data_IF_500954985337
#
_entry.id   IF_500954985337
#
_cell.length_a   1.000
_cell.length_b   1.000
_cell.length_c   1.000
_cell.angle_alpha   90.00
_cell.angle_beta   90.00
_cell.angle_gamma   90.00
#
_symmetry.space_group_name_H-M   'P 1'
#
loop_
_entity.id
_entity.type
_entity.pdbx_description
1 polymer ?
#
# COMPACT_ATOMS: atom_id res chain seq x y z
N UNK A 1 1.00 12.44 -16.69
CA UNK A 1 2.10 11.46 -16.87
C UNK A 1 1.32 9.98 -17.37
N UNK A 2 0.90 10.17 -18.44
CA UNK A 2 -0.06 8.52 -18.61
C UNK A 2 0.61 8.57 -20.51
N UNK A 3 1.74 9.00 -20.85
CA UNK A 3 2.01 8.56 -22.52
C UNK A 3 3.02 7.49 -22.49
N UNK A 4 2.81 6.50 -22.42
CA UNK A 4 3.42 5.14 -22.92
C UNK A 4 3.26 4.07 -21.97
N UNK A 5 1.81 4.01 -21.35
CA UNK A 5 1.17 2.97 -20.64
C UNK A 5 0.10 1.88 -21.41
N UNK A 6 0.19 1.08 -21.51
CA UNK A 6 -1.06 -0.12 -22.14
C UNK A 6 -2.48 0.55 -21.19
N UNK A 7 -3.33 0.65 -22.70
CA UNK A 7 -4.76 1.01 -22.27
C UNK A 7 -5.19 0.32 -21.04
N UNK A 8 -5.34 -1.30 -20.97
CA UNK A 8 -5.36 -2.08 -19.41
C UNK A 8 -4.52 -1.55 -18.10
N UNK A 9 -3.40 -1.29 -18.36
CA UNK A 9 -2.76 -0.45 -17.29
C UNK A 9 -3.07 0.50 -16.28
N UNK A 10 -3.80 1.46 -17.63
CA UNK A 10 -4.68 2.88 -17.16
C UNK A 10 -5.87 2.53 -16.73
N UNK A 11 -6.43 1.76 -17.25
CA UNK A 11 -7.78 1.06 -16.38
C UNK A 11 -7.49 0.35 -15.35
N UNK A 12 -6.56 0.09 -15.05
CA UNK A 12 -6.05 -0.89 -13.68
C UNK A 12 -5.38 0.12 -12.83
N UNK A 13 -4.86 1.70 -12.89
CA UNK A 13 -4.60 2.11 -12.18
C UNK A 13 -5.85 3.21 -11.64
N UNK A 14 -6.97 3.39 -12.77
CA UNK A 14 -7.30 4.27 -12.45
C UNK A 14 -8.75 3.14 -11.26
N UNK A 15 -8.81 2.06 -11.45
CA UNK A 15 -9.42 0.95 -10.71
C UNK A 15 -8.78 1.49 -9.46
N UNK A 16 -7.47 1.21 -8.94
CA UNK A 16 -6.97 1.48 -8.08
C UNK A 16 -7.07 2.75 -7.06
N UNK A 17 -6.83 3.81 -8.34
CA UNK A 17 -7.39 5.04 -7.10
C UNK A 17 -8.41 5.37 -7.01
N UNK A 18 -9.62 4.71 -7.34
CA UNK A 18 -11.02 4.40 -7.02
C UNK A 18 -11.13 3.93 -5.93
N UNK A 19 -10.41 2.80 -5.93
CA UNK A 19 -10.98 1.70 -4.99
C UNK A 19 -9.70 2.23 -3.62
N UNK A 20 -8.91 3.11 -3.24
CA UNK A 20 -8.18 4.02 -2.72
C UNK A 20 -9.28 4.97 -2.35
N UNK A 21 -9.45 6.14 -3.20
CA UNK A 21 -10.34 6.93 -2.81
C UNK A 21 -11.84 6.50 -1.70
N UNK A 22 -12.51 5.63 -2.14
CA UNK A 22 -13.56 5.03 -1.78
C UNK A 22 -13.32 4.27 -0.09
N UNK A 23 -12.07 3.98 -0.28
CA UNK A 23 -11.72 3.47 1.08
C UNK A 23 -11.33 4.48 1.99
N UNK A 24 -11.00 5.34 1.96
CA UNK A 24 -10.47 6.64 2.43
C UNK A 24 -11.86 7.27 2.80
N UNK A 25 -13.06 7.48 1.74
CA UNK A 25 -14.55 8.06 2.77
C UNK A 25 -14.96 6.61 3.36
N UNK A 26 -14.85 5.30 3.22
CA UNK A 26 -15.38 4.57 4.13
C UNK A 26 -14.61 4.78 5.40
N UNK A 27 -13.44 4.95 5.67
CA UNK A 27 -12.63 5.12 7.00
C UNK A 27 -13.17 6.17 7.40
N UNK A 28 -13.21 7.05 6.76
CA UNK A 28 -14.00 8.38 7.28
C UNK A 28 -15.34 8.30 8.81
N UNK A 29 -15.97 7.31 7.58
CA UNK A 29 -17.46 7.17 8.47
C UNK A 29 -16.86 5.95 9.26
N UNK A 30 -16.32 5.12 9.13
CA UNK A 30 -15.78 3.88 10.22
C UNK A 30 -14.50 3.57 10.27
N UNK A 31 -13.83 4.01 11.28
CA UNK A 31 -12.11 4.55 11.18
C UNK A 31 -11.88 2.96 11.74
N UNK A 32 -12.33 2.22 12.59
CA UNK A 32 -12.70 0.89 13.37
C UNK A 32 -12.67 -0.33 11.70
N UNK A 33 -12.46 -0.31 10.67
CA UNK A 33 -13.10 -1.65 9.66
C UNK A 33 -11.85 -1.76 9.19
N UNK A 34 -11.47 -2.89 10.27
CA UNK A 34 -9.77 -3.85 9.54
C UNK A 34 -10.19 -3.98 8.03
N UNK A 35 -11.46 -4.33 7.43
CA UNK A 35 -11.32 -4.55 5.94
C UNK A 35 -11.44 -3.44 4.78
N UNK A 36 -11.96 -2.24 5.50
CA UNK A 36 -11.82 -1.04 4.60
C UNK A 36 -9.94 -0.62 4.86
N UNK A 37 -9.74 -0.74 5.93
CA UNK A 37 -8.06 -0.41 5.67
C UNK A 37 -7.21 -1.26 4.84
N UNK A 38 -7.73 -2.57 5.30
CA UNK A 38 -7.07 -3.88 4.38
C UNK A 38 -7.06 -3.16 2.78
N UNK A 39 -8.21 -3.02 2.39
CA UNK A 39 -8.13 -2.88 0.82
C UNK A 39 -7.61 -1.37 0.78
N UNK A 40 -7.14 -0.96 1.43
CA UNK A 40 -6.91 0.92 1.32
C UNK A 40 -5.56 0.04 1.12
N UNK A 41 -4.57 -0.20 2.23
CA UNK A 41 -3.11 -0.76 2.09
C UNK A 41 -2.91 -1.46 0.59
N UNK A 42 -4.00 -2.16 -0.05
CA UNK A 42 -4.24 -3.31 -1.03
C UNK A 42 -3.94 -2.40 -2.53
N UNK A 43 -4.75 -1.29 -2.90
CA UNK A 43 -5.19 -0.31 -3.43
C UNK A 43 -3.63 0.69 -3.43
N UNK A 44 -3.35 0.97 -2.53
CA UNK A 44 -1.86 1.70 -2.84
C UNK A 44 -0.60 1.05 -2.72
N UNK A 45 -0.67 -0.23 -2.54
CA UNK A 45 0.82 -1.26 -2.45
C UNK A 45 0.66 -1.42 -4.02
N UNK A 46 -0.55 -1.49 -4.73
CA UNK A 46 -0.55 -1.47 -6.47
C UNK A 46 -0.66 -0.47 -6.85
N UNK A 47 -0.28 0.62 -6.24
CA UNK A 47 -0.56 1.70 -7.30
C UNK A 47 1.29 2.48 -6.82
N UNK A 48 1.53 1.80 -6.25
CA UNK A 48 2.78 2.18 -6.12
C UNK A 48 3.95 1.53 -7.15
N UNK A 49 3.35 0.66 -7.30
CA UNK A 49 3.76 -0.51 -8.76
C UNK A 49 4.04 0.51 -9.94
N UNK A 50 2.56 1.56 -10.05
CA UNK A 50 2.45 2.14 -11.48
C UNK A 50 3.48 3.27 -11.07
N UNK A 51 4.27 3.60 -9.96
CA UNK A 51 5.01 4.46 -9.72
C UNK A 51 6.20 3.86 -9.84
N UNK A 52 7.13 5.01 -9.72
CA UNK A 52 8.61 4.72 -9.64
C UNK A 52 9.60 5.81 -8.75
N UNK A 53 10.53 5.25 -7.64
CA UNK A 53 11.80 6.32 -7.26
C UNK A 53 10.54 6.58 -5.87
N UNK A 54 10.84 7.79 -5.55
CA UNK A 54 10.21 8.31 -4.15
C UNK A 54 8.82 8.31 -3.99
N UNK A 55 7.73 8.26 -4.55
CA UNK A 55 7.01 7.97 -4.99
C UNK A 55 5.91 6.74 -4.14
N UNK A 56 6.56 5.36 -5.13
CA UNK A 56 6.85 4.53 -4.73
C UNK A 56 6.97 4.00 -3.09
N UNK A 57 8.02 4.36 -3.02
CA UNK A 57 8.01 4.56 -1.61
C UNK A 57 7.37 4.88 -0.68
N UNK A 58 6.62 6.03 -0.83
CA UNK A 58 5.73 6.73 0.47
C UNK A 58 4.53 5.91 0.42
N UNK A 59 3.77 5.15 -1.19
CA UNK A 59 2.73 4.46 -1.60
C UNK A 59 3.18 3.54 -0.53
N UNK A 60 4.09 2.35 -0.63
CA UNK A 60 4.37 1.31 0.30
C UNK A 60 4.57 1.89 2.16
N UNK A 61 4.96 2.57 2.63
CA UNK A 61 4.61 3.05 3.78
C UNK A 61 3.36 3.45 4.28
N UNK A 62 2.93 4.08 3.55
CA UNK A 62 0.93 4.25 3.39
C UNK A 62 0.72 3.17 3.96
N UNK A 63 1.10 2.06 2.95
CA UNK A 63 0.03 0.97 2.94
C UNK A 63 0.44 0.02 3.89
N UNK A 64 1.59 0.06 4.05
CA UNK A 64 2.40 -0.70 5.24
C UNK A 64 1.67 -0.14 6.87
N UNK A 65 1.42 1.02 7.05
CA UNK A 65 0.85 1.75 7.99
C UNK A 65 -0.82 1.21 7.84
N UNK A 66 -1.78 1.30 6.85
CA UNK A 66 -2.67 1.20 6.94
C UNK A 66 -2.92 -0.58 7.45
N UNK A 67 -2.44 -1.23 6.41
CA UNK A 67 -2.30 -2.89 7.36
C UNK A 67 -2.02 -2.68 8.75
N UNK A 68 -1.18 -2.10 9.50
CA UNK A 68 -0.95 -2.52 10.78
C UNK A 68 -2.02 -1.99 12.04
N UNK A 69 -2.58 -0.82 11.19
CA UNK A 69 -3.94 0.12 11.47
C UNK A 69 -4.74 -1.40 11.99
N UNK A 70 -5.19 -2.28 10.73
CA UNK A 70 -5.77 -2.72 10.52
C UNK A 70 -5.81 -3.99 11.16
N UNK A 71 -4.29 -4.46 11.63
CA UNK A 71 -3.98 -5.86 12.69
C UNK A 71 -3.81 -5.68 13.83
N UNK A 72 -4.16 -4.25 13.76
CA UNK A 72 -4.32 -3.56 15.78
C UNK A 72 -5.20 -3.32 15.90
N UNK A 73 -6.50 -3.65 15.32
CA UNK A 73 -8.35 -3.76 14.80
C UNK A 73 -8.45 -5.43 15.06
N UNK A 74 -7.84 -5.91 14.29
CA UNK A 74 -8.25 -7.80 14.19
C UNK A 74 -6.16 -8.12 13.83
N UNK A 75 -5.93 -8.73 15.36
CA UNK A 75 -5.04 -9.38 14.70
C UNK A 75 -4.82 -10.53 14.49
N UNK A 76 -5.90 -11.37 13.74
CA UNK A 76 -6.21 -12.41 13.55
C UNK A 76 -6.89 -12.76 11.74
N UNK A 77 -6.84 -10.94 10.81
CA UNK A 77 -7.15 -10.80 9.46
C UNK A 77 -5.81 -11.28 9.06
N UNK A 78 -6.17 -12.80 8.32
CA UNK A 78 -5.50 -13.47 7.73
C UNK A 78 -4.95 -12.52 6.29
N UNK A 79 -5.77 -11.77 5.38
CA UNK A 79 -5.55 -11.30 4.39
C UNK A 79 -4.35 -9.90 5.12
N UNK A 80 -4.84 -9.06 5.96
CA UNK A 80 -4.29 -8.09 6.43
C UNK A 80 -2.54 -8.77 6.63
N UNK A 81 -2.31 -9.77 7.05
CA UNK A 81 -1.28 -10.06 7.43
C UNK A 81 -0.19 -10.36 6.37
N UNK A 82 -1.24 -11.21 4.66
CA UNK A 82 -0.31 -11.44 3.83
C UNK A 82 0.17 -10.42 3.15
N UNK A 83 -1.06 -9.27 2.99
CA UNK A 83 -0.56 -8.22 2.86
C UNK A 83 0.18 -7.18 2.88
N UNK A 84 0.74 -7.17 4.37
CA UNK A 84 1.51 -6.63 5.04
C UNK A 84 3.03 -7.05 4.60
N UNK A 85 3.17 -8.70 4.79
CA UNK A 85 3.99 -9.44 3.99
C UNK A 85 4.55 -9.09 2.89
N UNK A 86 3.69 -8.79 1.83
CA UNK A 86 4.14 -8.74 0.43
C UNK A 86 4.50 -6.78 0.71
N UNK A 87 3.87 -5.88 1.10
CA UNK A 87 4.19 -4.70 0.90
C UNK A 87 5.40 -4.84 1.58
N UNK A 88 6.31 -5.12 2.31
CA UNK A 88 7.35 -5.22 3.42
C UNK A 88 8.32 -5.93 2.36
N UNK A 89 7.68 -7.21 1.75
CA UNK A 89 8.90 -7.63 0.50
C UNK A 89 9.30 -6.54 -0.70
N UNK A 90 8.01 -6.13 -1.21
CA UNK A 90 8.16 -5.01 -2.20
C UNK A 90 8.92 -3.65 -1.36
N UNK A 91 9.50 -3.13 -0.34
CA UNK A 91 9.69 -2.21 0.00
C UNK A 91 11.41 -2.74 0.72
N UNK A 92 11.38 -3.69 0.75
CA UNK A 92 12.74 -4.19 0.55
C UNK A 92 13.53 -4.68 -0.80
N UNK A 93 12.42 -4.35 -1.82
CA UNK A 93 13.25 -4.30 -3.22
C UNK A 93 13.83 -2.87 -3.68
N UNK A 94 12.77 -1.92 -3.12
CA UNK A 94 12.88 -0.54 -3.42
C UNK A 94 13.61 0.44 -2.49
N UNK A 95 14.81 -0.49 -1.52
CA UNK A 95 15.71 0.39 -0.96
C UNK A 95 17.00 -0.49 -1.20
N UNK A 96 17.35 0.37 -2.51
CA UNK A 96 18.56 -0.11 -3.08
C UNK A 96 19.68 0.37 -2.53
N UNK A 97 19.78 1.38 -1.00
CA UNK A 97 20.94 1.63 -0.54
C UNK A 97 20.66 1.28 0.94
N UNK A 98 21.93 0.29 1.27
CA UNK A 98 22.19 0.11 2.44
C UNK A 98 22.26 1.01 3.65
N UNK A 99 21.82 1.94 3.35
CA UNK A 99 22.30 3.15 3.66
C UNK A 99 21.56 3.56 4.82
N UNK A 100 19.76 2.93 4.44
CA UNK A 100 18.58 3.86 5.16
C UNK A 100 18.20 2.48 6.19
N UNK A 101 18.53 1.14 5.78
CA UNK A 101 18.86 -0.27 6.11
C UNK A 101 19.47 -0.43 7.19
N UNK A 102 20.63 0.46 7.06
CA UNK A 102 21.95 0.69 8.22
C UNK A 102 21.39 1.31 9.74
N UNK A 103 19.82 2.23 9.05
CA UNK A 103 19.54 2.62 10.23
C UNK A 103 18.63 1.95 11.65
N UNK A 104 18.28 0.54 11.39
CA UNK A 104 18.02 0.16 11.98
C UNK A 104 18.43 -0.89 12.17
N UNK A 105 19.83 -1.08 12.19
CA UNK A 105 20.60 -2.05 12.52
C UNK A 105 21.36 -1.43 14.00
N UNK A 106 21.40 -0.63 14.51
CA UNK A 106 21.70 0.28 15.52
C UNK A 106 21.21 -0.19 16.98
#
# INVERSE_FOLDING_TARGET
MAEGLPREEVERMLFFEDARARAEVEHATNPNDAQVLTRWGGALLELAHFRQGPEAVEMIEDAVEKFEQALAINPKKHDALWCLGNALTSQGFLFPEAQEAMKYFD
#
